data_IF_661163649175
#
_entry.id   IF_661163649175
#
_cell.length_a   1.000
_cell.length_b   1.000
_cell.length_c   1.000
_cell.angle_alpha   90.00
_cell.angle_beta   90.00
_cell.angle_gamma   90.00
#
_symmetry.space_group_name_H-M   'P 1'
#
loop_
_entity.id
_entity.type
_entity.pdbx_description
1 polymer ?
#
# COMPACT_ATOMS: atom_id res chain seq x y z
N UNK A 1 -12.16 -16.37 -28.15
CA UNK A 1 -10.93 -16.16 -27.44
C UNK A 1 -10.74 -16.00 -25.95
N UNK A 2 -10.28 -16.09 -24.89
CA UNK A 2 -10.96 -15.89 -23.71
C UNK A 2 -9.97 -14.57 -23.44
N UNK A 3 -10.95 -13.61 -22.67
CA UNK A 3 -10.73 -12.42 -21.60
C UNK A 3 -10.84 -13.13 -20.10
N UNK A 4 -10.07 -14.38 -20.03
CA UNK A 4 -10.03 -15.08 -18.72
C UNK A 4 -10.30 -14.09 -17.29
N UNK A 5 -11.13 -14.07 -16.86
CA UNK A 5 -11.79 -13.23 -15.51
C UNK A 5 -10.15 -13.18 -14.87
N UNK A 6 -9.69 -11.92 -14.36
CA UNK A 6 -8.23 -11.92 -13.41
C UNK A 6 -8.61 -12.18 -12.18
N UNK A 7 -8.42 -13.59 -11.63
CA UNK A 7 -8.43 -13.85 -10.52
C UNK A 7 -7.84 -13.02 -9.55
N UNK A 8 -8.56 -11.88 -8.95
CA UNK A 8 -8.11 -11.43 -8.03
C UNK A 8 -7.46 -11.86 -6.62
N UNK A 9 -6.74 -12.71 -6.80
CA UNK A 9 -5.67 -13.48 -6.03
C UNK A 9 -5.00 -12.18 -4.95
N UNK A 10 -5.24 -12.52 -3.66
CA UNK A 10 -4.64 -12.11 -2.64
C UNK A 10 -3.31 -11.95 -2.66
N UNK A 11 -2.40 -10.84 -3.03
CA UNK A 11 -0.91 -11.18 -3.35
C UNK A 11 -0.08 -10.92 -1.96
N UNK A 12 -0.48 -12.20 -1.36
CA UNK A 12 0.44 -12.32 -0.36
C UNK A 12 1.42 -11.72 -0.40
N UNK A 13 2.36 -11.38 0.65
CA UNK A 13 3.20 -10.50 0.43
C UNK A 13 5.21 -11.23 0.21
N UNK A 14 4.43 -12.28 0.06
CA UNK A 14 6.24 -13.52 -0.03
C UNK A 14 5.96 -13.73 -1.53
N UNK A 15 5.35 -12.87 -2.37
CA UNK A 15 5.75 -12.87 -3.98
C UNK A 15 6.21 -11.68 -4.54
N UNK A 16 6.19 -10.21 -3.64
CA UNK A 16 6.49 -9.33 -4.51
C UNK A 16 7.95 -8.97 -4.04
N UNK A 17 8.60 -8.56 -5.53
CA UNK A 17 10.05 -8.07 -5.56
C UNK A 17 10.38 -7.23 -4.81
N UNK A 18 11.73 -6.43 -4.64
CA UNK A 18 11.76 -5.20 -3.94
C UNK A 18 11.51 -4.16 -5.16
N UNK A 19 11.92 -4.36 -6.18
CA UNK A 19 11.35 -3.06 -7.32
C UNK A 19 9.80 -3.16 -6.99
N UNK A 20 8.80 -4.07 -6.88
CA UNK A 20 7.49 -4.09 -6.95
C UNK A 20 7.22 -3.33 -5.83
N UNK A 21 7.67 -3.33 -4.38
CA UNK A 21 7.07 -2.99 -3.08
C UNK A 21 7.73 -1.17 -3.15
N UNK A 22 8.95 -1.23 -3.15
CA UNK A 22 9.14 0.17 -3.93
C UNK A 22 8.38 1.08 -4.63
N UNK A 23 7.99 0.58 -5.91
CA UNK A 23 7.15 1.27 -6.94
C UNK A 23 5.13 1.44 -6.08
N UNK A 24 5.06 0.53 -5.40
CA UNK A 24 3.91 0.65 -4.27
C UNK A 24 4.03 1.81 -3.05
N UNK A 25 5.29 1.59 -2.83
CA UNK A 25 5.89 3.10 -1.64
C UNK A 25 5.57 4.22 -1.91
N UNK A 26 6.55 4.36 -3.82
CA UNK A 26 6.52 5.44 -4.20
C UNK A 26 4.97 5.94 -4.56
N UNK A 27 4.48 4.87 -4.75
CA UNK A 27 2.77 5.23 -5.40
C UNK A 27 1.92 6.19 -4.23
N UNK A 28 2.18 5.46 -3.05
CA UNK A 28 1.58 5.75 -1.62
C UNK A 28 2.19 6.90 -1.09
N UNK A 29 3.80 7.63 -1.28
CA UNK A 29 4.01 8.58 -1.41
C UNK A 29 3.70 9.77 -1.99
N UNK A 30 3.26 9.78 -3.53
CA UNK A 30 3.07 10.64 -4.43
C UNK A 30 1.12 10.92 -4.48
N UNK A 31 0.54 9.53 -3.67
CA UNK A 31 -0.99 10.04 -3.95
C UNK A 31 -1.24 10.60 -2.72
N UNK A 32 -2.67 10.88 -2.39
CA UNK A 32 -3.91 11.66 -1.03
C UNK A 32 -4.10 10.36 -0.39
N UNK A 33 -3.69 9.29 -0.69
CA UNK A 33 -4.50 8.76 0.02
C UNK A 33 -3.63 7.57 1.15
N UNK A 34 -4.41 7.06 2.29
CA UNK A 34 -3.57 6.65 3.21
C UNK A 34 -3.25 5.33 3.33
N UNK A 35 -2.32 4.91 4.20
CA UNK A 35 -1.78 3.49 3.80
C UNK A 35 -2.50 2.25 3.58
N UNK A 36 -3.73 2.28 4.14
CA UNK A 36 -4.54 1.35 4.27
C UNK A 36 -5.17 1.13 3.10
N UNK A 37 -5.59 2.67 2.38
CA UNK A 37 -6.13 2.51 1.06
C UNK A 37 -5.28 2.00 -0.29
N UNK A 38 -4.11 2.01 0.13
CA UNK A 38 -2.90 1.37 -0.95
C UNK A 38 -2.81 0.23 -0.62
N UNK A 39 -2.86 -0.40 0.80
CA UNK A 39 -2.60 -1.89 0.87
C UNK A 39 -3.65 -2.90 0.51
N UNK A 40 -5.43 -2.03 0.65
CA UNK A 40 -6.13 -2.43 0.11
C UNK A 40 -6.36 -2.80 -1.73
N UNK A 41 -6.06 -1.84 -2.10
CA UNK A 41 -5.40 -1.74 -3.53
C UNK A 41 -4.49 -2.84 -4.24
N UNK A 42 -3.89 -2.86 -3.15
CA UNK A 42 -2.37 -4.19 -4.28
C UNK A 42 -2.67 -5.30 -3.19
N UNK A 43 -4.27 -5.52 -2.37
CA UNK A 43 -4.01 -6.62 -1.85
C UNK A 43 -2.91 -7.18 -0.72
N UNK A 44 -1.92 -6.03 -0.34
CA UNK A 44 -1.08 -6.62 0.61
C UNK A 44 -1.74 -6.32 1.96
N UNK A 45 -0.69 -7.48 2.92
CA UNK A 45 -0.93 -7.57 4.62
C UNK A 45 -1.00 -5.67 5.30
N UNK A 46 -1.91 -5.35 6.07
CA UNK A 46 -1.67 -4.00 6.35
C UNK A 46 -0.62 -3.75 7.38
N UNK A 47 -0.29 -2.89 7.11
CA UNK A 47 1.49 -2.21 7.95
C UNK A 47 2.63 -2.49 7.43
N UNK A 48 2.18 -3.36 5.49
CA UNK A 48 3.47 -3.46 4.76
C UNK A 48 3.91 -2.02 4.79
N UNK A 49 3.43 -1.21 4.12
CA UNK A 49 3.94 0.35 3.97
C UNK A 49 4.62 0.75 5.01
N UNK A 50 4.10 0.76 5.93
CA UNK A 50 5.05 1.47 7.18
C UNK A 50 6.43 0.41 6.99
N UNK A 51 6.53 -0.88 6.79
CA UNK A 51 7.61 -1.70 7.02
C UNK A 51 8.68 -1.70 5.88
N UNK A 52 8.11 -1.26 4.86
CA UNK A 52 9.00 -1.07 3.09
C UNK A 52 9.74 0.40 3.49
N UNK A 53 8.38 1.57 3.92
CA UNK A 53 9.08 2.76 4.16
C UNK A 53 10.75 2.86 4.75
N UNK A 54 10.66 1.93 6.20
CA UNK A 54 11.84 1.74 6.69
C UNK A 54 13.04 0.88 6.28
N UNK A 55 12.42 -0.29 5.51
CA UNK A 55 13.61 -0.56 4.71
C UNK A 55 13.95 -0.03 3.80
N UNK A 56 13.75 1.10 2.89
CA UNK A 56 14.01 1.79 2.38
C UNK A 56 14.75 2.91 2.48
N UNK A 57 14.30 3.03 3.76
CA UNK A 57 14.83 4.57 4.31
C UNK A 57 14.23 5.76 3.83
N UNK A 58 12.96 5.46 3.45
CA UNK A 58 12.16 6.54 3.19
C UNK A 58 10.75 7.20 4.17
N UNK A 59 10.89 8.18 4.58
CA UNK A 59 10.30 8.96 5.12
C UNK A 59 8.52 8.64 4.98
N UNK A 60 7.96 9.05 5.84
CA UNK A 60 6.47 8.90 5.84
C UNK A 60 5.67 10.25 5.34
N UNK A 61 5.15 10.04 4.62
CA UNK A 61 4.53 11.77 4.36
C UNK A 61 3.52 12.19 5.67
N UNK A 62 3.55 13.01 5.79
CA UNK A 62 2.66 13.76 7.22
C UNK A 62 1.47 13.88 6.49
N UNK A 63 0.81 12.64 6.77
CA UNK A 63 -0.74 12.47 6.93
C UNK A 63 -0.92 12.89 7.83
N UNK A 64 -2.15 14.24 8.75
CA UNK A 64 -2.54 14.26 9.37
C UNK A 64 -4.17 13.16 9.20
N UNK A 65 -3.63 12.45 9.80
CA UNK A 65 -4.14 10.63 9.99
C UNK A 65 -4.77 11.20 11.25
N UNK A 66 -5.12 12.69 11.73
CA UNK A 66 -6.17 13.00 13.29
C UNK A 66 -7.16 13.45 12.86
N UNK A 67 -7.66 13.41 11.73
CA UNK A 67 -9.24 14.62 11.82
C UNK A 67 -10.20 13.89 11.24
N UNK A 68 -10.62 12.30 11.78
CA UNK A 68 -12.11 11.96 11.81
C UNK A 68 -11.89 10.94 12.73
N UNK A 69 -11.67 11.11 13.77
CA UNK A 69 -12.09 9.98 14.94
C UNK A 69 -13.05 10.96 16.39
N UNK A 70 -14.00 10.55 16.17
CA UNK A 70 -15.01 11.54 16.76
C UNK A 70 -16.18 12.24 16.68
N UNK A 71 -16.66 12.28 15.87
CA UNK A 71 -17.95 13.50 15.13
C UNK A 71 -19.05 12.96 14.97
N UNK A 72 -20.02 11.80 15.89
CA UNK A 72 -21.04 11.46 16.06
C UNK A 72 -21.05 10.83 16.97
#
# INVERSE_FOLDING_TARGET
MTLGAVKKTVIMSKHLTDSERLHIVEEYLGSPGSKYAIEKKYNIAQGLIKHWLGKFGLEDKILAEQTMKAGL
#
